data_IF_844539015712
#
_entry.id   IF_844539015712
#
_cell.length_a   1.000
_cell.length_b   1.000
_cell.length_c   1.000
_cell.angle_alpha   90.00
_cell.angle_beta   90.00
_cell.angle_gamma   90.00
#
_symmetry.space_group_name_H-M   'P 1'
#
loop_
_entity.id
_entity.type
_entity.pdbx_description
1 polymer ?
#
# COMPACT_ATOMS: atom_id res chain seq x y z
N UNK A 1 32.12 12.38 70.07
CA UNK A 1 33.03 11.64 70.46
C UNK A 1 34.26 11.59 69.64
N UNK A 2 35.45 11.92 69.83
CA UNK A 2 37.24 11.50 69.17
C UNK A 2 36.99 12.01 67.48
N UNK A 3 37.43 13.04 67.55
CA UNK A 3 39.38 13.08 67.34
C UNK A 3 40.44 12.67 67.06
N UNK A 4 40.57 12.77 65.72
CA UNK A 4 41.91 12.05 65.54
C UNK A 4 42.58 12.64 64.01
N UNK A 5 43.77 13.88 64.31
CA UNK A 5 44.50 13.81 63.06
C UNK A 5 45.45 12.57 63.46
N UNK A 6 46.82 12.74 62.74
CA UNK A 6 47.15 13.25 61.54
C UNK A 6 48.07 12.18 60.72
N UNK A 7 48.79 12.59 59.49
CA UNK A 7 50.07 12.24 59.21
C UNK A 7 50.26 11.21 57.87
N UNK A 8 51.22 11.44 57.32
CA UNK A 8 52.65 11.14 56.62
C UNK A 8 52.17 9.94 55.50
N UNK A 9 52.93 9.79 54.49
CA UNK A 9 54.14 10.53 53.82
C UNK A 9 54.48 9.53 52.46
N UNK A 10 55.11 10.38 51.52
CA UNK A 10 55.88 9.94 50.28
C UNK A 10 55.64 8.38 50.00
N UNK A 11 55.36 7.84 48.28
CA UNK A 11 56.41 7.78 47.91
C UNK A 11 56.14 7.40 46.05
N UNK A 12 57.36 8.18 45.61
CA UNK A 12 57.23 7.87 44.11
C UNK A 12 57.01 6.36 43.65
N UNK A 13 56.59 6.35 42.74
CA UNK A 13 56.58 5.55 41.05
C UNK A 13 56.30 5.92 39.76
N UNK A 14 56.85 6.75 38.92
CA UNK A 14 56.96 6.47 37.83
C UNK A 14 56.21 5.20 37.06
N UNK A 15 54.98 4.94 36.25
CA UNK A 15 54.88 3.70 35.22
C UNK A 15 54.54 4.27 33.99
N UNK A 16 54.91 3.59 33.08
CA UNK A 16 55.12 4.49 31.98
C UNK A 16 53.57 4.24 30.69
N UNK A 17 54.02 5.11 29.68
CA UNK A 17 52.27 5.09 28.88
C UNK A 17 52.20 3.57 28.27
N UNK A 18 50.67 3.48 28.12
CA UNK A 18 50.40 2.60 27.29
C UNK A 18 49.95 3.08 25.70
N UNK A 19 50.90 2.61 24.55
CA UNK A 19 50.32 2.50 23.46
C UNK A 19 49.21 2.53 23.50
N UNK A 20 48.50 2.90 22.35
CA UNK A 20 47.34 3.18 21.82
C UNK A 20 47.50 2.04 20.79
N UNK A 21 46.52 0.52 20.84
CA UNK A 21 46.05 0.21 19.45
C UNK A 21 45.55 0.45 18.40
N UNK A 22 46.44 0.14 17.15
CA UNK A 22 45.49 0.39 16.01
C UNK A 22 44.46 0.00 15.50
N UNK A 23 43.50 0.64 15.29
CA UNK A 23 42.39 -0.02 14.96
C UNK A 23 42.67 -0.40 13.20
N UNK A 24 42.09 -1.70 12.89
CA UNK A 24 42.39 -1.43 11.86
C UNK A 24 40.94 -1.43 10.94
N UNK A 25 40.24 -0.51 10.73
CA UNK A 25 39.03 -0.60 9.85
C UNK A 25 38.39 -1.09 8.95
N UNK A 26 38.61 -2.37 8.82
CA UNK A 26 37.95 -3.27 7.45
C UNK A 26 36.59 -2.44 7.21
N UNK A 27 36.92 -1.81 6.17
CA UNK A 27 35.64 -0.92 5.09
C UNK A 27 35.03 -2.03 4.66
N UNK A 28 33.94 -2.28 4.88
CA UNK A 28 33.00 -3.42 4.66
C UNK A 28 32.33 -2.61 3.64
N UNK A 29 32.60 -3.22 2.12
CA UNK A 29 32.10 -3.09 1.24
C UNK A 29 30.63 -3.16 0.82
N UNK A 30 29.48 -2.17 1.62
CA UNK A 30 28.25 -2.74 0.91
C UNK A 30 27.92 -2.51 -0.14
N UNK A 31 27.70 -4.23 -0.66
CA UNK A 31 27.15 -4.21 -2.02
C UNK A 31 25.80 -3.32 -2.19
N UNK A 32 25.85 -2.45 -3.16
CA UNK A 32 24.49 -1.55 -3.67
C UNK A 32 23.67 -3.12 -3.94
N UNK A 33 22.16 -3.00 -3.36
CA UNK A 33 21.48 -4.27 -3.85
C UNK A 33 20.67 -4.04 -5.20
N UNK A 34 21.43 -5.70 -5.57
CA UNK A 34 21.31 -5.41 -7.35
C UNK A 34 20.28 -5.60 -7.65
N UNK A 35 19.92 -4.65 -8.53
CA UNK A 35 18.21 -4.44 -9.51
C UNK A 35 18.02 -5.60 -9.85
N UNK A 36 16.40 -5.62 -9.41
CA UNK A 36 15.79 -7.14 -9.65
C UNK A 36 15.30 -7.13 -10.57
N UNK A 37 15.71 -8.39 -11.25
CA UNK A 37 15.37 -8.38 -12.94
C UNK A 37 13.58 -8.04 -13.03
N UNK A 38 13.36 -7.15 -13.96
CA UNK A 38 11.86 -7.60 -14.45
C UNK A 38 11.03 -8.68 -14.04
N UNK A 39 11.64 -9.42 -14.94
CA UNK A 39 11.20 -10.98 -14.70
C UNK A 39 10.65 -11.49 -13.02
N UNK A 40 11.45 -11.07 -12.44
CA UNK A 40 11.28 -12.06 -10.96
C UNK A 40 10.19 -10.88 -10.26
N UNK A 41 10.62 -9.75 -10.16
CA UNK A 41 9.21 -8.73 -10.03
C UNK A 41 7.99 -9.35 -10.18
N UNK A 42 7.56 -9.62 -11.78
CA UNK A 42 6.58 -9.72 -12.64
C UNK A 42 6.03 -11.38 -11.21
N UNK A 43 7.30 -12.34 -11.80
CA UNK A 43 7.19 -13.65 -10.69
C UNK A 43 6.11 -12.88 -8.90
N UNK A 44 6.91 -12.17 -8.12
CA UNK A 44 6.88 -11.59 -7.27
C UNK A 44 5.43 -11.36 -6.75
N UNK A 45 4.84 -10.44 -7.99
CA UNK A 45 3.70 -9.87 -7.70
C UNK A 45 2.68 -10.47 -8.11
N UNK A 46 2.70 -11.66 -9.29
CA UNK A 46 1.79 -12.62 -9.09
C UNK A 46 1.44 -13.85 -7.90
N UNK A 47 2.78 -14.01 -7.50
CA UNK A 47 2.61 -14.94 -6.31
C UNK A 47 1.80 -13.99 -5.04
N UNK A 48 1.96 -12.79 -4.38
CA UNK A 48 1.52 -11.62 -4.05
C UNK A 48 0.19 -11.49 -4.06
N UNK A 49 -0.34 -11.24 -5.62
CA UNK A 49 -1.66 -11.57 -5.73
C UNK A 49 -2.68 -12.76 -5.73
N UNK A 50 -2.07 -13.79 -6.01
CA UNK A 50 -2.38 -15.09 -5.47
C UNK A 50 -2.90 -15.32 -3.99
N UNK A 51 -1.83 -14.89 -3.47
CA UNK A 51 -1.99 -14.78 -2.03
C UNK A 51 -2.89 -14.56 -1.74
N UNK A 52 -2.98 -12.94 -1.57
CA UNK A 52 -4.14 -11.94 -1.76
C UNK A 52 -5.30 -12.26 -2.07
N UNK A 53 -5.86 -13.45 -3.04
CA UNK A 53 -7.08 -14.15 -3.30
C UNK A 53 -7.51 -14.83 -2.87
N UNK A 54 -6.34 -15.96 -1.81
CA UNK A 54 -6.59 -16.46 -1.44
C UNK A 54 -6.92 -16.42 -0.07
N UNK A 55 -6.67 -15.03 0.75
CA UNK A 55 -6.90 -14.59 1.82
C UNK A 55 -8.24 -14.09 1.09
N UNK A 56 -8.87 -13.33 0.42
CA UNK A 56 -10.37 -13.18 -0.01
C UNK A 56 -10.87 -14.14 0.68
N UNK A 57 -10.84 -15.08 -0.26
CA UNK A 57 -11.34 -16.45 -0.37
C UNK A 57 -11.87 -16.90 1.19
N UNK A 58 -10.72 -17.01 1.75
CA UNK A 58 -10.80 -17.32 3.57
C UNK A 58 -11.65 -16.49 4.32
N UNK A 59 -11.54 -15.17 4.42
CA UNK A 59 -11.93 -13.79 4.82
C UNK A 59 -13.07 -13.27 4.22
N UNK A 60 -13.33 -13.59 3.22
CA UNK A 60 -14.82 -13.32 2.69
C UNK A 60 -15.77 -13.70 1.55
N UNK A 61 -15.08 -14.92 1.95
CA UNK A 61 -15.99 -16.23 0.96
C UNK A 61 -16.17 -15.82 -0.22
N UNK A 62 -15.02 -14.91 -0.92
CA UNK A 62 -15.44 -13.71 -2.80
C UNK A 62 -13.92 -14.09 -2.80
N UNK A 63 -14.29 -14.11 -4.49
CA UNK A 63 -12.56 -14.14 -5.21
C UNK A 63 -12.54 -12.85 -6.05
N UNK A 64 -11.33 -12.28 -5.82
CA UNK A 64 -10.94 -11.65 -6.47
C UNK A 64 -11.05 -11.90 -8.39
N UNK A 65 -11.67 -10.55 -9.49
CA UNK A 65 -12.22 -11.02 -10.43
C UNK A 65 -11.02 -10.96 -11.28
N UNK A 66 -11.40 -11.95 -12.21
CA UNK A 66 -9.68 -11.95 -13.37
C UNK A 66 -9.04 -10.90 -13.42
N UNK A 67 -10.39 -9.94 -14.23
CA UNK A 67 -9.50 -8.65 -14.38
C UNK A 67 -8.63 -7.75 -13.71
N UNK A 68 -9.30 -7.80 -11.99
CA UNK A 68 -8.62 -7.16 -11.32
C UNK A 68 -7.24 -7.70 -11.06
N UNK A 69 -7.67 -9.21 -11.06
CA UNK A 69 -6.16 -9.58 -10.76
C UNK A 69 -5.01 -9.50 -11.76
N UNK A 70 -5.49 -9.55 -12.70
CA UNK A 70 -4.66 -9.08 -13.93
C UNK A 70 -3.79 -7.56 -13.85
N UNK A 71 -4.90 -6.49 -13.68
CA UNK A 71 -4.29 -5.33 -13.37
C UNK A 71 -3.57 -5.08 -12.05
N UNK A 72 -3.54 -5.87 -11.14
CA UNK A 72 -2.93 -6.09 -9.60
C UNK A 72 -1.13 -6.17 -10.25
N UNK A 73 -1.65 -7.32 -11.26
CA UNK A 73 0.10 -8.31 -11.41
C UNK A 73 0.70 -6.79 -12.49
N UNK A 74 -0.09 -6.10 -13.39
CA UNK A 74 0.27 -5.36 -14.78
C UNK A 74 0.97 -3.96 -13.64
N UNK A 75 -0.43 -3.69 -12.84
CA UNK A 75 -0.14 -1.72 -12.27
C UNK A 75 0.30 -2.06 -10.86
N UNK A 76 1.79 -1.49 -10.48
CA UNK A 76 2.42 -0.96 -9.51
C UNK A 76 2.25 0.66 -9.19
N UNK A 77 2.25 0.93 -8.07
CA UNK A 77 2.06 2.33 -7.49
C UNK A 77 2.67 2.81 -8.47
N UNK A 78 4.07 2.70 -8.61
CA UNK A 78 4.80 3.99 -9.32
C UNK A 78 4.25 3.63 -11.20
N UNK A 79 3.89 2.69 -11.48
CA UNK A 79 3.27 2.78 -12.54
C UNK A 79 2.08 3.97 -12.45
N UNK A 80 1.20 3.17 -11.87
CA UNK A 80 -0.19 4.06 -11.43
C UNK A 80 0.56 6.12 -11.25
N UNK A 81 1.40 6.02 -10.87
CA UNK A 81 2.05 7.45 -10.72
C UNK A 81 2.14 8.43 -12.18
N UNK A 82 3.26 7.52 -12.97
CA UNK A 82 2.91 7.65 -14.37
C UNK A 82 2.29 8.13 -14.88
N UNK A 83 1.14 7.55 -14.78
CA UNK A 83 -0.08 7.88 -15.21
C UNK A 83 -0.96 9.86 -15.21
N UNK A 84 -0.42 9.98 -14.14
CA UNK A 84 -0.86 11.47 -13.91
C UNK A 84 -2.49 11.38 -13.55
N UNK A 85 -3.07 10.63 -13.03
CA UNK A 85 -4.35 10.09 -12.69
C UNK A 85 -4.78 11.24 -11.02
N UNK A 86 -4.13 11.71 -11.20
CA UNK A 86 -4.64 12.68 -9.73
C UNK A 86 -5.40 13.18 -10.12
N UNK A 87 -6.14 13.95 -9.19
CA UNK A 87 -6.62 13.27 -7.85
C UNK A 87 -6.87 11.75 -7.42
N UNK A 88 -7.27 10.78 -8.05
CA UNK A 88 -7.34 9.42 -8.36
C UNK A 88 -6.09 8.38 -7.74
N UNK A 89 -6.30 8.26 -6.89
CA UNK A 89 -5.75 7.06 -6.03
C UNK A 89 -6.06 5.85 -6.18
N UNK A 90 -5.99 5.11 -7.53
CA UNK A 90 -6.23 3.60 -7.52
C UNK A 90 -5.72 2.41 -6.68
N UNK A 91 -6.29 1.85 -5.93
CA UNK A 91 -5.85 0.73 -5.06
C UNK A 91 -4.75 -0.10 -5.41
N UNK A 92 -3.41 -0.39 -5.94
CA UNK A 92 -2.47 -1.05 -5.90
C UNK A 92 -1.38 -1.17 -4.50
N UNK A 93 -0.42 -1.78 -5.21
CA UNK A 93 0.64 -2.07 -4.17
C UNK A 93 2.10 -1.80 -4.61
N UNK A 94 3.53 -1.76 -3.87
CA UNK A 94 4.80 -1.68 -4.66
C UNK A 94 4.91 -3.39 -4.25
N UNK A 95 5.47 -3.76 -5.59
CA UNK A 95 6.22 -5.23 -5.50
C UNK A 95 7.11 -5.48 -4.36
N UNK A 96 6.31 -6.50 -3.93
CA UNK A 96 7.55 -7.37 -2.80
C UNK A 96 8.96 -7.77 -3.48
N UNK A 97 10.21 -7.41 -2.27
CA UNK A 97 12.01 -6.97 -2.70
C UNK A 97 11.78 -8.69 -2.94
N UNK A 98 11.22 -9.53 -1.46
CA UNK A 98 11.18 -11.01 -2.09
C UNK A 98 10.29 -11.96 -1.95
N UNK A 99 10.46 -13.11 -1.87
CA UNK A 99 9.52 -14.27 -1.92
C UNK A 99 8.72 -14.35 -0.07
N UNK A 100 10.01 -14.35 0.99
CA UNK A 100 9.76 -14.19 2.54
C UNK A 100 8.55 -12.75 2.71
N UNK A 101 8.83 -11.82 1.94
CA UNK A 101 8.09 -10.33 2.04
C UNK A 101 6.94 -10.77 1.49
N UNK A 102 5.98 -11.58 0.85
CA UNK A 102 5.16 -12.00 0.16
C UNK A 102 3.56 -11.83 0.88
N UNK A 103 4.22 -12.85 2.40
CA UNK A 103 3.32 -13.12 3.07
C UNK A 103 2.82 -11.99 3.68
N UNK A 104 3.75 -11.41 4.48
CA UNK A 104 3.38 -9.87 4.97
C UNK A 104 2.77 -8.62 4.21
N UNK A 105 3.16 -8.73 2.77
CA UNK A 105 2.64 -7.91 1.92
C UNK A 105 1.30 -8.33 1.63
N UNK A 106 0.93 -9.20 1.07
CA UNK A 106 -0.53 -9.95 1.12
C UNK A 106 -1.43 -9.55 2.41
N UNK A 107 -0.72 -9.84 3.40
CA UNK A 107 -1.84 -9.62 4.80
C UNK A 107 -2.14 -7.98 5.06
N UNK A 108 -0.95 -7.51 4.67
CA UNK A 108 -1.06 -5.69 4.77
C UNK A 108 -2.37 -5.40 4.05
N UNK A 109 -2.21 -5.80 2.83
CA UNK A 109 -3.32 -5.45 1.81
C UNK A 109 -4.71 -5.76 2.34
N UNK A 110 -4.78 -7.01 2.38
CA UNK A 110 -5.73 -7.99 3.10
C UNK A 110 -6.43 -7.08 4.30
N UNK A 111 -5.97 -6.36 5.09
CA UNK A 111 -5.90 -5.89 6.09
C UNK A 111 -6.43 -4.23 5.92
N UNK A 112 -5.85 -3.55 4.83
CA UNK A 112 -6.48 -2.63 4.47
C UNK A 112 -7.87 -2.48 3.96
N UNK A 113 -7.90 -3.45 3.23
CA UNK A 113 -9.82 -4.03 2.81
C UNK A 113 -10.39 -4.24 3.62
N UNK A 114 -10.38 -4.65 4.59
CA UNK A 114 -10.83 -4.78 5.53
C UNK A 114 -11.51 -3.54 6.07
N UNK A 115 -10.22 -2.77 6.76
CA UNK A 115 -10.31 -1.97 6.92
C UNK A 115 -11.48 -0.46 6.63
N UNK A 116 -11.27 -0.30 5.01
CA UNK A 116 -11.64 0.37 4.00
C UNK A 116 -13.45 -0.48 4.14
N UNK A 117 -13.61 -1.68 3.95
CA UNK A 117 -15.00 -1.80 4.06
C UNK A 117 -15.73 -1.32 5.44
N UNK A 118 -15.15 -1.79 6.58
CA UNK A 118 -15.60 -1.29 8.29
C UNK A 118 -15.65 0.08 8.31
N UNK A 119 -15.17 1.12 7.27
CA UNK A 119 -14.91 2.47 7.28
C UNK A 119 -15.87 3.04 6.61
N UNK A 120 -16.14 2.72 5.00
CA UNK A 120 -17.49 3.11 4.08
C UNK A 120 -18.26 2.34 4.44
N UNK A 121 -19.67 2.10 5.09
CA UNK A 121 -20.44 2.48 5.24
C UNK A 121 -21.42 2.50 4.07
N UNK A 122 -21.19 1.48 3.32
CA UNK A 122 -22.14 1.61 1.96
C UNK A 122 -23.96 1.22 2.07
N UNK A 123 -24.69 2.14 1.82
CA UNK A 123 -26.27 1.95 2.44
C UNK A 123 -26.58 0.28 1.97
N UNK A 124 -26.91 -0.12 2.67
CA UNK A 124 -27.59 -1.81 2.40
C UNK A 124 -28.80 -2.18 1.26
N UNK A 125 -29.68 -0.86 1.45
CA UNK A 125 -30.61 -0.97 0.02
C UNK A 125 -30.11 -0.35 -0.71
N UNK A 126 -29.22 0.56 -1.10
CA UNK A 126 -28.83 0.56 -1.96
C UNK A 126 -27.80 -0.27 -2.92
N UNK A 127 -27.16 -0.88 -2.17
CA UNK A 127 -26.66 -2.59 -2.30
C UNK A 127 -27.33 -3.60 -3.09
N UNK A 128 -28.36 -3.48 -2.03
CA UNK A 128 -29.62 -5.16 -2.42
C UNK A 128 -29.89 -4.37 -3.73
N UNK A 129 -30.10 -2.67 -3.78
CA UNK A 129 -31.09 -2.45 -5.32
C UNK A 129 -29.69 -2.94 -6.42
N UNK A 130 -28.55 -2.87 -6.16
CA UNK A 130 -27.71 -2.87 -7.48
C UNK A 130 -26.85 -4.18 -7.29
N UNK A 131 -27.69 -5.32 -6.36
CA UNK A 131 -26.88 -6.64 -6.04
C UNK A 131 -25.53 -6.77 -5.77
N UNK A 132 -25.38 -5.87 -5.18
CA UNK A 132 -23.81 -5.97 -4.56
C UNK A 132 -23.41 -6.67 -3.23
N UNK A 133 -22.48 -7.90 -3.73
CA UNK A 133 -22.21 -8.97 -2.29
C UNK A 133 -21.64 -8.39 -1.52
N UNK A 134 -20.45 -8.34 -2.09
CA UNK A 134 -19.13 -8.43 -1.64
C UNK A 134 -18.14 -6.84 -1.82
N UNK A 135 -18.32 -5.68 -1.53
CA UNK A 135 -17.75 -4.47 -2.28
C UNK A 135 -16.56 -4.67 -1.78
N UNK A 136 -15.75 -4.41 -2.94
CA UNK A 136 -13.96 -4.00 -2.34
C UNK A 136 -13.73 -2.71 -3.31
N UNK A 137 -12.91 -2.13 -2.21
CA UNK A 137 -12.94 -0.56 -2.57
C UNK A 137 -11.21 -1.18 -3.97
N UNK A 138 -11.16 0.23 -4.71
CA UNK A 138 -10.26 -0.12 -5.80
C UNK A 138 -9.93 1.60 -5.97
N UNK A 139 -10.34 2.39 -5.46
CA UNK A 139 -10.27 4.08 -5.79
C UNK A 139 -10.72 4.80 -5.03
N UNK A 140 -9.89 5.73 -4.70
CA UNK A 140 -10.50 7.19 -4.38
C UNK A 140 -10.28 8.14 -4.34
N UNK A 141 -11.60 9.19 -4.86
CA UNK A 141 -10.92 10.58 -5.19
C UNK A 141 -10.14 11.69 -4.21
N UNK A 142 -9.51 11.99 -4.11
CA UNK A 142 -9.21 12.73 -3.06
C UNK A 142 -8.95 14.25 -3.48
N UNK A 143 -10.71 14.65 -3.86
CA UNK A 143 -10.44 16.26 -4.01
C UNK A 143 -9.50 17.22 -3.26
N UNK A 144 -9.12 18.08 -3.82
CA UNK A 144 -8.47 19.35 -3.23
C UNK A 144 -9.23 20.46 -2.19
N UNK A 145 -10.48 19.94 -2.65
CA UNK A 145 -11.19 20.73 -1.37
C UNK A 145 -11.98 20.52 -0.77
N UNK A 146 -11.85 20.91 0.49
CA UNK A 146 -11.66 20.05 2.01
C UNK A 146 -11.89 18.91 2.52
N UNK A 147 -11.70 18.18 3.57
CA UNK A 147 -11.56 17.04 3.77
C UNK A 147 -12.74 16.24 3.97
N UNK A 148 -13.77 16.46 3.53
CA UNK A 148 -14.81 15.65 3.37
C UNK A 148 -15.46 15.56 1.81
N UNK A 149 -14.46 15.87 0.77
CA UNK A 149 -14.89 15.25 -0.51
C UNK A 149 -14.17 14.01 -0.88
N UNK A 150 -14.54 13.07 -0.54
CA UNK A 150 -14.21 11.48 -1.02
C UNK A 150 -14.70 11.02 -1.60
N UNK A 151 -15.19 10.52 -2.78
CA UNK A 151 -15.58 9.70 -3.76
C UNK A 151 -15.13 7.95 -3.78
N UNK A 152 -15.46 7.33 -3.24
CA UNK A 152 -15.16 5.70 -3.36
C UNK A 152 -15.73 5.17 -4.35
N UNK A 153 -14.62 3.99 -5.41
CA UNK A 153 -15.24 3.26 -6.11
C UNK A 153 -14.38 1.83 -5.71
N UNK A 154 -16.24 1.08 -6.02
CA UNK A 154 -15.47 -0.19 -5.79
C UNK A 154 -16.20 -1.06 -6.64
N UNK A 155 -15.81 -2.59 -7.16
CA UNK A 155 -16.12 -3.46 -7.55
C UNK A 155 -16.60 -5.05 -6.51
N UNK A 156 -17.40 -5.40 -7.54
CA UNK A 156 -18.60 -6.68 -6.24
C UNK A 156 -17.19 -7.47 -6.40
N UNK A 157 -16.89 -8.59 -5.30
CA UNK A 157 -16.26 -9.82 -5.35
C UNK A 157 -16.94 -11.10 -6.10
N UNK A 158 -17.99 -10.81 -5.93
CA UNK A 158 -19.42 -11.98 -5.82
C UNK A 158 -19.67 -11.58 -7.73
N UNK A 159 -19.48 -10.59 -8.43
CA UNK A 159 -19.72 -10.42 -10.15
C UNK A 159 -19.14 -11.87 -10.77
N UNK A 160 -20.10 -12.82 -11.18
CA UNK A 160 -19.69 -13.51 -12.24
C UNK A 160 -19.48 -13.36 -13.73
N UNK A 161 -20.10 -12.53 -14.23
CA UNK A 161 -20.00 -12.11 -15.35
C UNK A 161 -18.68 -10.90 -16.29
N UNK A 162 -19.08 -9.91 -15.54
CA UNK A 162 -18.05 -8.71 -15.61
C UNK A 162 -17.72 -8.13 -14.31
N UNK A 163 -16.40 -7.61 -14.42
CA UNK A 163 -15.96 -6.37 -13.17
C UNK A 163 -16.66 -5.10 -13.00
N UNK A 164 -17.80 -5.23 -12.95
CA UNK A 164 -18.55 -3.53 -12.82
C UNK A 164 -17.71 -2.35 -11.68
N UNK A 165 -17.55 -1.31 -12.08
CA UNK A 165 -17.55 -0.21 -11.09
C UNK A 165 -18.45 0.15 -10.77
N UNK A 166 -18.31 0.54 -9.33
CA UNK A 166 -19.31 1.41 -8.69
C UNK A 166 -19.20 2.67 -8.00
N UNK A 167 -19.33 3.97 -8.36
CA UNK A 167 -19.22 4.96 -7.83
C UNK A 167 -20.35 5.13 -6.35
N UNK A 168 -19.39 5.61 -5.46
CA UNK A 168 -20.17 6.38 -4.16
C UNK A 168 -19.73 7.59 -4.08
N UNK A 169 -20.87 8.14 -4.50
CA UNK A 169 -20.48 9.73 -3.86
C UNK A 169 -20.63 10.53 -2.43
N UNK A 170 -20.10 11.53 -2.66
CA UNK A 170 -20.31 12.03 -1.08
C UNK A 170 -21.55 12.38 -0.35
N UNK A 171 -22.69 12.01 -0.98
CA UNK A 171 -23.97 11.84 -0.40
C UNK A 171 -24.03 10.36 -0.13
N UNK A 172 -23.02 9.52 -0.37
CA UNK A 172 -23.45 7.97 0.09
C UNK A 172 -24.35 7.81 -1.17
N UNK A 173 -24.40 8.06 -2.21
CA UNK A 173 -24.94 7.68 -3.49
C UNK A 173 -24.06 6.46 -3.98
N UNK A 174 -24.99 5.56 -4.70
CA UNK A 174 -24.19 4.91 -5.00
C UNK A 174 -24.85 4.36 -6.64
N UNK A 175 -23.89 4.81 -7.77
CA UNK A 175 -24.17 4.21 -9.31
C UNK A 175 -23.19 3.34 -10.02
N UNK A 176 -23.31 2.78 -11.30
CA UNK A 176 -22.73 1.79 -12.17
C UNK A 176 -22.22 3.29 -12.76
N UNK A 177 -20.64 2.80 -12.98
CA UNK A 177 -20.36 4.22 -13.80
C UNK A 177 -19.67 3.51 -15.14
N UNK A 178 -18.84 2.10 -14.80
CA UNK A 178 -17.98 1.43 -15.63
C UNK A 178 -18.60 0.10 -15.64
N UNK A 179 -17.81 -0.88 -17.07
CA UNK A 179 -18.12 -2.16 -17.01
C UNK A 179 -16.90 -2.82 -17.03
N UNK A 180 -15.53 -2.08 -17.00
CA UNK A 180 -14.14 -2.52 -16.61
C UNK A 180 -13.18 -1.86 -16.48
N UNK A 181 -11.87 -2.27 -15.98
CA UNK A 181 -10.81 -1.12 -15.01
C UNK A 181 -9.91 -0.44 -16.27
N UNK A 182 -9.97 -1.30 -17.25
CA UNK A 182 -9.23 0.06 -18.45
C UNK A 182 -9.59 0.80 -19.11
N UNK A 183 -11.13 1.19 -19.01
CA UNK A 183 -12.46 1.71 -18.86
C UNK A 183 -12.10 2.98 -17.55
N UNK A 184 -11.78 2.38 -16.88
CA UNK A 184 -12.13 3.41 -15.18
C UNK A 184 -10.56 3.97 -15.39
N UNK A 185 -9.10 3.18 -15.59
CA UNK A 185 -8.20 4.18 -15.80
C UNK A 185 -8.37 5.60 -16.62
N UNK A 186 -8.76 5.17 -17.51
CA UNK A 186 -9.11 5.90 -18.87
C UNK A 186 -9.95 7.46 -18.05
N UNK A 187 -11.17 6.66 -17.40
CA UNK A 187 -11.97 7.83 -17.05
C UNK A 187 -11.31 8.38 -16.16
N UNK A 188 -10.07 7.69 -15.03
CA UNK A 188 -9.66 8.79 -14.46
C UNK A 188 -8.67 9.56 -14.98
N UNK A 189 -7.95 9.26 -16.30
CA UNK A 189 -7.22 10.50 -16.70
C UNK A 189 -8.15 11.52 -17.56
N UNK A 190 -9.14 10.97 -18.17
CA UNK A 190 -10.42 12.00 -18.60
C UNK A 190 -10.71 13.60 -17.41
N UNK A 191 -11.26 12.96 -16.19
CA UNK A 191 -11.56 13.84 -15.17
C UNK A 191 -10.86 14.48 -14.59
N UNK A 192 -9.09 14.00 -14.29
CA UNK A 192 -7.83 14.40 -14.15
C UNK A 192 -7.92 16.04 -15.22
N UNK A 193 -8.00 15.25 -16.24
CA UNK A 193 -7.25 16.52 -17.51
C UNK A 193 -8.50 17.54 -17.08
N UNK A 194 -9.52 17.26 -17.41
CA UNK A 194 -11.04 18.38 -17.27
C UNK A 194 -10.58 19.06 -15.59
N UNK A 195 -10.78 18.65 -14.92
CA UNK A 195 -9.89 19.62 -13.64
C UNK A 195 -8.85 20.71 -13.73
N UNK A 196 -8.03 20.05 -14.08
CA UNK A 196 -7.07 20.95 -14.99
C UNK A 196 -7.43 22.34 -15.66
N UNK A 197 -8.30 21.84 -16.83
CA UNK A 197 -8.73 22.51 -17.51
C UNK A 197 -9.71 24.17 -17.07
N UNK A 198 -10.08 23.85 -16.15
CA UNK A 198 -10.70 24.65 -14.91
C UNK A 198 -10.13 25.11 -14.34
N UNK A 199 -9.26 25.26 -14.09
CA UNK A 199 -8.00 25.67 -13.20
C UNK A 199 -7.38 26.81 -13.79
N UNK A 200 -7.33 26.64 -15.31
CA UNK A 200 -6.39 27.60 -15.88
C UNK A 200 -7.16 28.81 -16.28
#
# INVERSE_FOLDING_TARGET
>A
MHQEEPSTSETDEKAPSPKKPKREDKKAEKELPKAVRPEDKENLRKECVEMLNSLAKKELKASLPKDYIKFLVEYDIESLEKLAIDPFCIFSFKTPKSKENIENKSKQLMRRQIGLISVISIDEDQRKRLGIKNPWCIAVYNGEEEEEYKEYYYIDLDSKNNTIIYKQDRYSNLENIYKILPDFIKYCKEKSNDMKKYKK
#
